data_IF_447963008643
#
_entry.id   IF_447963008643
#
_cell.length_a   1.000
_cell.length_b   1.000
_cell.length_c   1.000
_cell.angle_alpha   90.00
_cell.angle_beta   90.00
_cell.angle_gamma   90.00
#
_symmetry.space_group_name_H-M   'P 1'
#
loop_
_entity.id
_entity.type
_entity.pdbx_description
1 polymer ?
#
# COMPACT_ATOMS: atom_id res chain seq x y z
N UNK A 1 24.47 10.21 -9.18
CA UNK A 1 25.10 10.02 -8.25
C UNK A 1 24.25 8.79 -8.16
N UNK A 2 24.88 7.37 -7.99
CA UNK A 2 23.55 6.08 -7.35
C UNK A 2 24.19 5.85 -6.33
N UNK A 3 23.11 6.07 -5.37
CA UNK A 3 22.48 6.16 -4.36
C UNK A 3 22.95 4.70 -3.81
N UNK A 4 23.97 5.00 -2.99
CA UNK A 4 24.28 3.29 -1.89
C UNK A 4 23.22 2.72 -1.38
N UNK A 5 22.97 1.41 -1.79
CA UNK A 5 21.87 0.45 -1.66
C UNK A 5 21.55 0.76 -0.01
N UNK A 6 20.16 0.46 0.57
CA UNK A 6 20.23 0.31 2.02
C UNK A 6 20.56 -1.19 3.19
N UNK A 7 21.33 -1.10 3.49
CA UNK A 7 21.39 -2.84 3.88
C UNK A 7 19.94 -3.09 4.70
N UNK A 8 19.75 -4.34 3.84
CA UNK A 8 18.43 -5.19 4.22
C UNK A 8 19.03 -6.73 4.32
N UNK A 9 18.48 -7.14 5.51
CA UNK A 9 18.58 -8.64 5.50
C UNK A 9 17.42 -9.11 5.02
N UNK A 10 17.11 -10.65 4.26
CA UNK A 10 16.61 -11.72 3.87
C UNK A 10 16.47 -12.86 4.52
N UNK A 11 15.96 -13.10 5.09
CA UNK A 11 15.60 -14.60 6.24
C UNK A 11 15.36 -15.77 4.58
N UNK A 12 16.43 -16.36 4.03
CA UNK A 12 15.85 -17.35 3.31
C UNK A 12 15.85 -18.57 4.14
N UNK A 13 15.91 -19.09 5.52
CA UNK A 13 15.88 -20.10 6.00
C UNK A 13 14.72 -21.18 5.41
N UNK A 14 14.49 -22.10 6.45
CA UNK A 14 12.92 -22.98 5.88
C UNK A 14 11.99 -22.55 7.08
N UNK A 15 12.52 -22.32 8.26
CA UNK A 15 11.86 -21.83 8.94
C UNK A 15 11.31 -20.40 8.83
N UNK A 16 12.08 -19.23 8.24
CA UNK A 16 11.41 -18.31 7.86
C UNK A 16 10.73 -17.78 6.65
N UNK A 17 10.38 -19.26 5.53
CA UNK A 17 9.40 -19.26 4.51
C UNK A 17 8.37 -19.55 4.65
N UNK A 18 6.97 -18.84 4.61
CA UNK A 18 5.95 -19.40 4.83
C UNK A 18 5.54 -19.57 3.54
N UNK A 19 5.30 -21.36 3.62
CA UNK A 19 4.40 -21.47 2.27
C UNK A 19 3.19 -21.54 2.65
N UNK A 20 2.27 -20.90 0.88
CA UNK A 20 0.51 -20.99 0.53
C UNK A 20 0.65 -21.79 -0.30
N UNK A 21 -0.58 -22.00 -0.18
CA UNK A 21 -0.97 -22.96 -1.05
C UNK A 21 -0.12 -24.42 -1.96
N UNK A 22 0.07 -25.39 -1.08
CA UNK A 22 0.63 -26.77 -1.69
C UNK A 22 1.99 -26.57 -1.44
N UNK A 23 2.73 -25.49 -1.52
CA UNK A 23 4.11 -25.44 -1.24
C UNK A 23 4.75 -24.75 -2.60
N UNK A 24 3.33 -24.20 -3.34
CA UNK A 24 4.29 -23.35 -4.70
C UNK A 24 4.69 -22.35 -4.62
N UNK A 25 4.10 -21.56 -3.59
CA UNK A 25 4.75 -20.03 -3.71
C UNK A 25 5.13 -19.60 -1.49
N UNK A 26 5.72 -18.85 -1.81
CA UNK A 26 6.84 -18.80 -0.75
C UNK A 26 6.79 -17.58 -0.18
N UNK A 27 6.02 -16.37 1.01
CA UNK A 27 6.52 -15.28 1.98
C UNK A 27 8.12 -15.45 2.11
N UNK A 28 8.65 -14.06 1.92
CA UNK A 28 9.85 -13.80 2.38
C UNK A 28 9.54 -12.49 3.17
N UNK A 29 10.29 -12.72 4.60
CA UNK A 29 10.41 -10.91 5.11
C UNK A 29 11.77 -10.89 4.54
N UNK A 30 11.48 -9.54 4.17
CA UNK A 30 12.24 -8.34 4.07
C UNK A 30 12.67 -7.30 5.66
N UNK A 31 13.90 -7.85 5.80
CA UNK A 31 13.48 -7.00 7.19
C UNK A 31 15.18 -5.39 7.09
N UNK A 32 15.13 -4.29 7.05
CA UNK A 32 15.85 -3.46 6.67
C UNK A 32 16.65 -2.93 8.53
N UNK A 33 18.17 -2.76 8.12
CA UNK A 33 18.75 -2.93 9.32
C UNK A 33 18.47 -1.67 10.11
N UNK A 34 17.95 -0.63 9.02
CA UNK A 34 17.41 0.66 9.69
C UNK A 34 16.10 1.34 9.27
N UNK A 35 15.76 2.27 9.50
CA UNK A 35 15.21 3.06 8.65
C UNK A 35 14.94 3.55 7.62
N UNK A 36 14.27 3.51 6.23
CA UNK A 36 14.80 4.06 5.29
C UNK A 36 15.05 5.35 5.20
N UNK A 37 15.70 5.83 4.71
CA UNK A 37 16.17 7.23 4.24
C UNK A 37 15.19 7.86 4.47
N UNK A 38 14.62 9.18 4.99
CA UNK A 38 13.98 10.26 5.23
C UNK A 38 13.34 10.23 3.50
N UNK A 39 13.87 11.00 2.77
CA UNK A 39 13.42 10.98 1.18
C UNK A 39 12.54 10.01 0.55
N UNK A 40 12.86 8.55 0.91
CA UNK A 40 12.24 7.36 0.48
C UNK A 40 11.20 7.68 0.96
N UNK A 41 10.66 7.93 2.59
CA UNK A 41 9.99 7.94 3.54
C UNK A 41 8.86 8.62 3.10
N UNK A 42 9.19 10.21 2.54
CA UNK A 42 8.49 10.93 2.15
C UNK A 42 7.59 11.10 0.65
N UNK A 43 8.83 10.18 -0.30
CA UNK A 43 8.27 9.25 -1.32
C UNK A 43 6.86 8.47 -1.13
N UNK A 44 6.99 7.56 -0.03
CA UNK A 44 6.44 6.46 -0.16
C UNK A 44 4.56 6.94 0.14
N UNK A 45 5.08 8.12 1.56
CA UNK A 45 3.77 8.81 1.98
C UNK A 45 2.90 9.45 1.09
N UNK A 46 3.86 10.34 0.21
CA UNK A 46 3.22 11.57 -0.87
C UNK A 46 2.24 10.16 -2.02
N UNK A 47 3.45 8.85 -2.01
CA UNK A 47 2.43 7.68 -3.54
C UNK A 47 1.40 7.42 -2.72
N UNK A 48 0.99 6.84 -1.42
CA UNK A 48 0.05 6.93 -1.11
C UNK A 48 -0.89 7.31 -0.85
N UNK A 49 -0.44 9.20 -0.76
CA UNK A 49 -1.40 9.85 -0.67
C UNK A 49 -2.05 10.46 -2.21
N UNK A 50 -1.04 10.70 -3.24
CA UNK A 50 -1.44 10.61 -4.43
C UNK A 50 -2.76 9.46 -4.82
N UNK A 51 -1.76 8.17 -4.77
CA UNK A 51 -3.12 7.21 -4.91
C UNK A 51 -3.98 6.91 -4.71
N UNK A 52 -4.73 7.50 -3.29
CA UNK A 52 -5.97 7.63 -2.82
C UNK A 52 -6.57 8.56 -3.37
N UNK A 53 -6.03 10.04 -3.57
CA UNK A 53 -6.72 10.61 -4.66
C UNK A 53 -6.66 10.66 -6.23
N UNK A 54 -6.10 9.90 -6.62
CA UNK A 54 -6.26 9.69 -7.88
C UNK A 54 -7.75 8.29 -8.16
N UNK A 55 -7.22 7.72 -6.56
CA UNK A 55 -8.60 6.70 -6.99
C UNK A 55 -9.73 7.29 -6.68
N UNK A 56 -10.12 8.30 -5.88
CA UNK A 56 -11.39 9.38 -5.49
C UNK A 56 -11.40 10.09 -6.89
N UNK A 57 -10.92 10.29 -7.68
CA UNK A 57 -11.43 11.44 -9.13
C UNK A 57 -11.25 10.59 -10.76
N UNK A 58 -10.91 9.00 -10.01
CA UNK A 58 -11.19 8.25 -11.44
C UNK A 58 -11.59 6.90 -11.47
N UNK A 59 -11.89 6.78 -10.16
CA UNK A 59 -12.75 5.40 -10.32
C UNK A 59 -14.24 5.61 -8.85
N UNK A 60 -14.85 4.36 -9.26
CA UNK A 60 -15.83 4.73 -8.66
C UNK A 60 -15.64 3.56 -7.05
N UNK A 61 -14.12 2.84 -6.88
CA UNK A 61 -13.76 2.13 -6.36
C UNK A 61 -14.26 2.69 -4.56
N UNK A 62 -14.58 2.47 -3.70
CA UNK A 62 -14.75 3.01 -2.35
C UNK A 62 -13.27 3.51 -1.84
N UNK A 63 -12.46 4.96 -1.78
CA UNK A 63 -11.45 4.92 -1.28
C UNK A 63 -11.71 6.25 -0.10
N UNK A 64 -10.68 5.98 0.95
CA UNK A 64 -11.03 6.69 1.67
C UNK A 64 -10.35 8.79 1.49
N UNK A 65 -11.25 9.37 1.53
CA UNK A 65 -10.85 10.65 1.39
C UNK A 65 -9.96 11.34 2.57
N UNK A 66 -8.63 11.99 1.39
CA UNK A 66 -7.73 12.48 2.03
C UNK A 66 -7.81 14.00 2.43
N UNK A 67 -8.06 14.32 3.93
CA UNK A 67 -8.10 15.50 4.59
C UNK A 67 -6.71 16.25 4.50
N UNK A 68 -5.80 15.53 4.83
CA UNK A 68 -4.58 15.92 5.30
C UNK A 68 -3.43 15.11 4.98
N UNK A 69 -2.43 15.40 4.67
CA UNK A 69 -0.80 14.64 4.38
C UNK A 69 0.28 15.14 5.10
N UNK A 70 0.69 14.82 5.94
CA UNK A 70 2.15 15.95 6.23
C UNK A 70 3.77 14.92 6.79
N UNK A 71 4.22 15.46 5.18
CA UNK A 71 5.47 15.13 5.08
C UNK A 71 6.29 15.98 5.99
N UNK A 72 7.46 15.10 6.92
CA UNK A 72 8.96 15.53 7.33
C UNK A 72 8.97 16.94 7.47
N UNK A 73 7.87 17.50 8.09
CA UNK A 73 7.62 18.96 8.65
C UNK A 73 8.18 19.00 9.83
N UNK A 74 9.32 20.09 9.50
CA UNK A 74 10.15 20.78 11.30
C UNK A 74 9.08 21.03 12.15
N UNK A 75 7.74 21.61 11.82
CA UNK A 75 6.80 22.29 12.64
C UNK A 75 5.51 21.21 13.14
N UNK A 76 5.58 19.83 12.99
CA UNK A 76 4.89 18.83 13.04
C UNK A 76 5.40 18.62 14.53
N UNK A 77 4.14 18.29 15.45
CA UNK A 77 4.11 18.63 16.80
C UNK A 77 4.66 16.72 16.81
N UNK A 78 3.70 16.14 16.64
CA UNK A 78 4.02 14.95 16.21
C UNK A 78 5.16 14.37 16.17
N UNK A 79 6.53 14.75 14.87
CA UNK A 79 7.83 14.37 15.06
C UNK A 79 7.47 13.45 14.21
N UNK A 80 6.45 12.67 13.24
CA UNK A 80 6.45 11.50 12.51
C UNK A 80 4.88 11.79 11.64
N UNK A 81 5.32 11.27 10.10
CA UNK A 81 4.64 11.65 9.44
C UNK A 81 3.28 11.00 9.45
N UNK A 82 2.53 11.37 8.66
CA UNK A 82 1.14 11.06 8.87
C UNK A 82 0.09 11.65 7.93
N UNK A 83 -1.28 10.90 7.56
CA UNK A 83 -1.87 10.57 6.14
C UNK A 83 -3.60 11.53 7.45
N UNK A 84 -4.16 12.08 7.33
CA UNK A 84 -5.42 12.11 8.01
C UNK A 84 -6.40 11.97 7.01
N UNK A 85 -7.02 10.68 6.80
CA UNK A 85 -8.07 10.53 6.04
C UNK A 85 -9.24 9.73 6.40
N UNK A 86 -10.56 10.00 5.91
CA UNK A 86 -11.79 10.04 6.42
C UNK A 86 -11.99 8.20 6.98
N UNK A 87 -12.49 7.92 7.74
CA UNK A 87 -12.80 6.40 7.81
C UNK A 87 -13.93 5.62 7.10
N UNK A 88 -13.59 5.16 6.19
CA UNK A 88 -14.41 3.97 5.56
C UNK A 88 -15.41 3.09 6.82
N UNK A 89 -16.43 2.88 6.24
CA UNK A 89 -17.26 1.65 6.95
C UNK A 89 -17.00 0.47 6.49
N UNK A 90 -16.67 -0.52 7.30
CA UNK A 90 -16.51 -1.97 7.21
C UNK A 90 -16.29 -2.67 7.91
N UNK A 91 -15.63 -4.03 8.04
CA UNK A 91 -15.18 -4.71 8.47
C UNK A 91 -14.08 -5.64 8.17
N UNK A 92 -12.96 -5.87 8.89
CA UNK A 92 -11.63 -6.65 8.80
C UNK A 92 -12.21 -7.79 7.53
N UNK A 93 -11.54 -8.48 6.81
CA UNK A 93 -12.14 -9.60 6.32
C UNK A 93 -11.15 -10.63 7.40
N UNK A 94 -12.39 -11.50 7.67
CA UNK A 94 -11.67 -12.72 8.12
C UNK A 94 -11.94 -13.71 7.19
N UNK A 95 -10.80 -13.86 6.50
CA UNK A 95 -11.09 -14.81 5.28
C UNK A 95 -11.11 -16.59 5.90
N UNK A 96 -10.64 -16.95 7.33
CA UNK A 96 -10.53 -18.44 7.90
C UNK A 96 -12.28 -18.46 8.20
N UNK A 97 -13.02 -17.75 8.99
CA UNK A 97 -14.05 -17.67 9.51
C UNK A 97 -15.16 -17.44 8.58
N UNK A 98 -15.07 -16.63 7.43
CA UNK A 98 -15.66 -16.43 6.86
C UNK A 98 -16.57 -17.71 5.74
N UNK A 99 -17.82 -17.90 5.60
CA UNK A 99 -18.59 -19.03 5.04
C UNK A 99 -17.87 -18.84 3.51
N UNK A 100 -18.35 -19.69 2.66
CA UNK A 100 -18.26 -20.18 0.75
C UNK A 100 -19.14 -18.90 0.58
N UNK A 101 -20.36 -18.65 0.51
CA UNK A 101 -20.67 -17.34 0.24
C UNK A 101 -20.22 -16.25 0.52
N UNK A 102 -19.53 -16.11 1.18
CA UNK A 102 -19.04 -15.14 1.41
C UNK A 102 -17.68 -15.01 0.84
N UNK A 103 -17.25 -15.85 0.45
CA UNK A 103 -15.90 -15.75 -0.14
C UNK A 103 -16.04 -15.56 -1.57
N UNK A 104 -16.99 -16.21 -1.81
CA UNK A 104 -17.78 -15.72 -3.33
C UNK A 104 -17.83 -14.60 -3.58
N UNK A 105 -18.27 -14.03 -2.87
CA UNK A 105 -18.76 -12.55 -2.99
C UNK A 105 -18.03 -11.48 -3.00
N UNK A 106 -16.77 -11.89 -1.96
CA UNK A 106 -15.26 -10.79 -1.95
C UNK A 106 -14.88 -11.29 -2.82
N UNK A 107 -14.50 -12.82 -3.99
CA UNK A 107 -13.74 -12.58 -4.75
C UNK A 107 -14.13 -12.01 -6.62
N UNK A 108 -15.98 -11.95 -6.19
CA UNK A 108 -16.73 -11.08 -7.34
C UNK A 108 -16.23 -9.61 -7.17
N UNK A 109 -16.00 -9.05 -6.13
CA UNK A 109 -16.25 -8.01 -5.65
C UNK A 109 -14.46 -7.15 -6.31
N UNK A 110 -13.31 -8.27 -5.98
CA UNK A 110 -12.05 -8.25 -6.11
C UNK A 110 -11.92 -8.24 -7.77
N UNK A 111 -12.59 -8.97 -8.28
CA UNK A 111 -12.48 -8.89 -9.62
C UNK A 111 -13.16 -8.18 -10.24
N UNK A 112 -14.41 -7.49 -9.88
CA UNK A 112 -15.23 -5.92 -10.37
C UNK A 112 -14.18 -4.65 -9.69
N UNK A 113 -12.91 -4.40 -9.18
CA UNK A 113 -12.42 -3.55 -8.60
C UNK A 113 -10.88 -4.04 -9.61
N UNK A 114 -10.60 -4.92 -10.34
CA UNK A 114 -9.53 -5.20 -10.41
C UNK A 114 -9.78 -5.00 -12.03
N UNK A 115 -11.18 -5.38 -12.80
CA UNK A 115 -11.33 -4.54 -14.33
C UNK A 115 -11.26 -3.03 -14.20
N UNK A 116 -12.15 -2.40 -13.22
CA UNK A 116 -12.43 -0.75 -13.15
C UNK A 116 -10.64 -0.15 -12.79
N UNK A 117 -9.95 -0.94 -12.01
CA UNK A 117 -8.62 -0.46 -11.67
C UNK A 117 -7.48 -0.81 -12.59
N UNK A 118 -7.32 -1.06 -13.92
CA UNK A 118 -6.32 -1.02 -14.76
C UNK A 118 -5.08 -0.43 -14.28
N UNK A 119 -4.15 -1.57 -13.57
CA UNK A 119 -2.60 -0.84 -13.20
C UNK A 119 -1.88 -0.01 -13.90
N UNK A 120 -1.65 0.09 -15.81
CA UNK A 120 -1.27 -0.19 -16.19
C UNK A 120 -1.45 1.89 -16.03
N UNK A 121 -2.55 2.28 -16.36
CA UNK A 121 -3.10 4.02 -15.89
C UNK A 121 -2.13 4.50 -14.73
N UNK A 122 -1.92 3.89 -13.46
CA UNK A 122 -1.17 4.09 -12.23
C UNK A 122 -0.26 4.42 -12.49
N UNK A 123 0.81 4.08 -12.72
CA UNK A 123 2.14 3.91 -13.30
C UNK A 123 2.23 4.81 -13.97
N UNK A 124 1.28 5.58 -14.95
CA UNK A 124 1.79 6.40 -16.17
C UNK A 124 1.35 8.07 -15.25
N UNK A 125 0.55 8.26 -14.59
CA UNK A 125 -0.18 9.05 -13.64
C UNK A 125 0.60 9.70 -12.90
N UNK A 126 2.07 9.11 -12.12
CA UNK A 126 2.74 9.41 -11.30
C UNK A 126 4.18 9.73 -12.35
N UNK A 127 4.34 9.70 -13.06
CA UNK A 127 5.65 10.25 -14.01
C UNK A 127 5.25 11.04 -14.84
N UNK A 128 3.72 11.87 -14.56
CA UNK A 128 3.74 13.06 -14.80
C UNK A 128 3.86 13.97 -13.23
N UNK A 129 4.72 14.38 -13.29
CA UNK A 129 4.60 15.52 -12.07
C UNK A 129 3.56 16.81 -11.57
N UNK A 130 2.95 16.31 -11.95
CA UNK A 130 1.61 17.41 -10.87
C UNK A 130 1.93 17.79 -9.88
N UNK A 131 2.87 18.22 -9.38
CA UNK A 131 2.48 19.31 -7.75
C UNK A 131 1.45 19.12 -7.62
N UNK A 132 0.38 18.43 -6.78
CA UNK A 132 -0.45 18.97 -6.00
C UNK A 132 0.08 20.07 -5.14
#
# INVERSE_FOLDING_TARGET
>A
MLGKGIPCTVELSREGLSAMMGNQNCRVGITFTSSPPQEIHDCILRSEAATMVYLQQHNSIPTPKIDWACESDPGNPLGVDYILMEKLDGNPLDWQAATLHLKEKVMQQLVAIFLECPLGSFAFALSRGHKL
#
